data_IF_950625004338
#
_entry.id   IF_950625004338
#
_cell.length_a   1.000
_cell.length_b   1.000
_cell.length_c   1.000
_cell.angle_alpha   90.00
_cell.angle_beta   90.00
_cell.angle_gamma   90.00
#
_symmetry.space_group_name_H-M   'P 1'
#
loop_
_entity.id
_entity.type
_entity.pdbx_description
1 polymer ?
#
# COMPACT_ATOMS: atom_id res chain seq x y z
N UNK A 1 40.48 -57.95 -42.93
CA UNK A 1 40.62 -56.85 -42.22
C UNK A 1 40.37 -55.37 -42.05
N UNK A 2 41.22 -55.03 -43.08
CA UNK A 2 41.32 -53.24 -43.50
C UNK A 2 40.15 -53.27 -44.59
N UNK A 3 39.52 -54.15 -45.07
CA UNK A 3 38.43 -53.77 -46.03
C UNK A 3 37.05 -53.55 -45.27
N UNK A 4 36.59 -54.64 -44.38
CA UNK A 4 35.42 -54.00 -43.36
C UNK A 4 35.30 -53.01 -42.64
N UNK A 5 36.64 -52.83 -42.24
CA UNK A 5 36.84 -51.11 -41.21
C UNK A 5 37.29 -49.65 -42.33
N UNK A 6 37.11 -50.22 -44.05
CA UNK A 6 37.45 -49.21 -44.91
C UNK A 6 36.14 -48.84 -44.85
N UNK A 7 35.02 -49.87 -45.29
CA UNK A 7 33.17 -49.87 -45.57
C UNK A 7 32.22 -49.14 -44.59
N UNK A 8 32.49 -49.44 -43.25
CA UNK A 8 32.21 -49.22 -42.19
C UNK A 8 32.57 -47.38 -41.90
N UNK A 9 33.93 -47.81 -41.84
CA UNK A 9 34.21 -45.85 -41.59
C UNK A 9 33.69 -45.14 -42.94
N UNK A 10 33.38 -46.03 -44.10
CA UNK A 10 32.59 -45.10 -45.52
C UNK A 10 31.49 -44.56 -45.39
N UNK A 11 30.26 -45.37 -44.22
CA UNK A 11 29.10 -44.73 -44.13
C UNK A 11 28.83 -44.55 -42.33
N UNK A 12 30.00 -44.39 -41.61
CA UNK A 12 29.68 -43.84 -40.38
C UNK A 12 29.98 -42.65 -40.11
N UNK A 13 31.16 -42.52 -40.72
CA UNK A 13 31.78 -40.80 -40.85
C UNK A 13 30.53 -40.06 -41.28
N UNK A 14 29.68 -40.00 -42.71
CA UNK A 14 28.93 -39.30 -42.91
C UNK A 14 27.78 -38.94 -42.12
N UNK A 15 27.41 -40.34 -41.12
CA UNK A 15 26.23 -40.33 -40.09
C UNK A 15 26.59 -39.52 -39.23
N UNK A 16 27.95 -39.38 -38.52
CA UNK A 16 28.45 -38.85 -37.26
C UNK A 16 28.58 -37.35 -37.89
N UNK A 17 28.96 -36.89 -39.14
CA UNK A 17 28.95 -35.39 -39.92
C UNK A 17 27.45 -34.99 -39.42
N UNK A 18 26.93 -35.64 -40.49
CA UNK A 18 25.37 -34.59 -40.11
C UNK A 18 24.91 -34.82 -38.56
N UNK A 19 25.11 -36.12 -38.11
CA UNK A 19 23.95 -35.85 -36.97
C UNK A 19 24.79 -35.23 -35.68
N UNK A 20 26.19 -34.44 -36.07
CA UNK A 20 26.89 -33.71 -35.60
C UNK A 20 26.77 -32.41 -35.93
N UNK A 21 26.59 -32.07 -36.90
CA UNK A 21 26.37 -30.42 -37.13
C UNK A 21 24.91 -30.47 -36.92
N UNK A 22 23.78 -31.49 -37.54
CA UNK A 22 22.49 -30.91 -36.91
C UNK A 22 22.03 -30.74 -35.16
N UNK A 23 23.07 -31.78 -34.56
CA UNK A 23 23.08 -31.52 -33.04
C UNK A 23 23.43 -29.89 -32.59
N UNK A 24 24.49 -29.41 -33.39
CA UNK A 24 25.57 -28.38 -33.04
C UNK A 24 24.46 -27.09 -33.72
N UNK A 25 23.71 -27.14 -34.83
CA UNK A 25 22.90 -26.43 -34.74
C UNK A 25 21.73 -26.22 -34.26
N UNK A 26 21.11 -27.56 -33.54
CA UNK A 26 19.95 -27.58 -32.58
C UNK A 26 20.45 -26.51 -31.53
N UNK A 27 21.50 -27.11 -30.69
CA UNK A 27 21.95 -26.21 -29.90
C UNK A 27 22.39 -24.87 -30.23
N UNK A 28 23.26 -24.18 -30.84
CA UNK A 28 22.94 -22.98 -31.44
C UNK A 28 21.72 -22.02 -31.33
N UNK A 29 20.79 -22.82 -32.30
CA UNK A 29 19.16 -22.52 -32.26
C UNK A 29 19.15 -22.07 -30.92
N UNK A 30 18.98 -23.02 -30.04
CA UNK A 30 18.14 -23.09 -28.60
C UNK A 30 18.98 -21.91 -27.41
N UNK A 31 20.65 -21.96 -27.93
CA UNK A 31 20.82 -20.68 -26.82
C UNK A 31 21.28 -19.62 -27.80
N UNK A 32 20.39 -19.51 -29.28
CA UNK A 32 20.51 -17.80 -29.79
C UNK A 32 19.03 -17.50 -29.30
N UNK A 33 18.27 -18.59 -29.42
CA UNK A 33 16.61 -18.44 -28.91
C UNK A 33 16.41 -17.74 -26.92
N UNK A 34 17.52 -18.61 -26.03
CA UNK A 34 17.56 -18.24 -24.96
C UNK A 34 18.62 -16.90 -24.93
N UNK A 35 19.75 -16.51 -25.45
CA UNK A 35 19.87 -15.20 -25.48
C UNK A 35 19.53 -14.31 -25.79
N UNK A 36 18.68 -14.00 -27.04
CA UNK A 36 17.57 -13.22 -27.21
C UNK A 36 16.88 -13.01 -26.29
N UNK A 37 15.93 -14.30 -25.89
CA UNK A 37 14.66 -14.58 -24.76
C UNK A 37 15.19 -14.00 -23.42
N UNK A 38 16.63 -13.96 -23.27
CA UNK A 38 17.39 -12.86 -21.89
C UNK A 38 17.93 -11.96 -22.10
N UNK A 39 17.88 -11.23 -23.33
CA UNK A 39 18.65 -9.63 -23.47
C UNK A 39 18.35 -9.26 -22.65
N UNK A 40 19.17 -7.82 -22.20
CA UNK A 40 19.54 -7.47 -21.40
C UNK A 40 18.12 -5.51 -21.71
N UNK A 41 17.73 -5.84 -23.06
CA UNK A 41 16.91 -5.36 -23.11
C UNK A 41 15.35 -5.39 -23.18
N UNK A 42 15.28 -6.98 -23.06
CA UNK A 42 14.05 -7.55 -22.77
C UNK A 42 13.88 -7.46 -21.19
N UNK A 43 14.72 -7.51 -20.55
CA UNK A 43 15.27 -7.28 -19.44
C UNK A 43 14.53 -6.03 -18.48
N UNK A 44 15.03 -4.87 -19.30
CA UNK A 44 14.89 -3.45 -19.11
C UNK A 44 13.46 -3.63 -19.28
N UNK A 45 12.94 -3.87 -20.15
CA UNK A 45 11.17 -3.75 -20.94
C UNK A 45 10.74 -4.25 -19.88
N UNK A 46 11.17 -5.73 -19.44
CA UNK A 46 9.89 -6.33 -18.60
C UNK A 46 10.02 -5.70 -16.92
N UNK A 47 11.16 -5.13 -16.78
CA UNK A 47 11.04 -4.08 -15.55
C UNK A 47 10.44 -3.12 -15.35
N UNK A 48 10.50 -2.11 -16.69
CA UNK A 48 8.97 -1.24 -16.65
C UNK A 48 8.51 -1.65 -16.43
N UNK A 49 7.38 -2.69 -17.53
CA UNK A 49 6.43 -3.35 -17.32
C UNK A 49 6.06 -3.71 -15.59
N UNK A 50 6.40 -4.11 -15.20
CA UNK A 50 6.33 -4.91 -13.90
C UNK A 50 6.55 -3.39 -12.63
N UNK A 51 7.43 -2.04 -13.15
CA UNK A 51 7.18 -0.94 -12.62
C UNK A 51 5.89 0.09 -12.88
N UNK A 52 5.03 -0.34 -13.92
CA UNK A 52 3.74 0.31 -13.91
C UNK A 52 2.73 -0.67 -13.49
N UNK A 53 3.01 -1.84 -13.63
CA UNK A 53 2.31 -3.05 -12.52
C UNK A 53 2.21 -2.87 -11.15
N UNK A 54 3.26 -2.36 -10.99
CA UNK A 54 3.50 -2.08 -9.32
C UNK A 54 2.80 -0.24 -8.91
N UNK A 55 2.99 0.14 -10.13
CA UNK A 55 2.29 1.78 -9.91
C UNK A 55 0.57 1.81 -9.83
N UNK A 56 0.77 0.48 -10.63
CA UNK A 56 -0.85 0.32 -10.79
C UNK A 56 -1.91 -0.54 -9.46
N UNK A 57 -0.89 -0.91 -8.67
CA UNK A 57 -1.06 -1.62 -7.43
C UNK A 57 -1.43 -0.84 -6.49
N UNK A 58 -0.39 0.11 -6.42
CA UNK A 58 -0.60 1.06 -5.20
C UNK A 58 -1.80 1.99 -5.50
N UNK A 59 -2.29 2.56 -6.56
CA UNK A 59 -3.48 2.88 -6.67
C UNK A 59 -4.32 2.19 -6.72
N UNK A 60 -4.50 1.18 -6.70
CA UNK A 60 -5.80 0.14 -6.73
C UNK A 60 -5.72 0.14 -4.96
N UNK A 61 -4.72 0.22 -4.20
CA UNK A 61 -4.59 -0.13 -2.85
C UNK A 61 -5.17 1.39 -1.91
N UNK A 62 -4.89 2.52 -2.58
CA UNK A 62 -5.20 3.43 -2.22
C UNK A 62 -6.45 3.65 -2.30
N UNK A 63 -7.08 3.47 -3.56
CA UNK A 63 -8.79 3.37 -3.94
C UNK A 63 -9.71 2.26 -3.26
N UNK A 64 -9.07 1.32 -2.75
CA UNK A 64 -9.99 0.31 -1.90
C UNK A 64 -9.63 1.07 -0.73
N UNK A 65 -8.99 1.38 -0.09
CA UNK A 65 -8.35 1.91 1.26
C UNK A 65 -9.65 3.20 1.46
N UNK A 66 -9.78 3.77 0.74
CA UNK A 66 -10.81 5.18 0.52
C UNK A 66 -12.06 4.48 0.02
N UNK A 67 -12.71 3.42 -0.30
CA UNK A 67 -13.59 2.47 -0.79
C UNK A 67 -14.25 1.99 0.35
N UNK A 68 -13.04 1.28 1.37
CA UNK A 68 -13.74 1.14 2.80
C UNK A 68 -14.08 2.08 3.49
N UNK A 69 -13.17 3.39 3.37
CA UNK A 69 -13.93 4.26 4.59
C UNK A 69 -15.22 4.54 3.96
N UNK A 70 -15.51 5.07 2.80
CA UNK A 70 -16.82 5.59 1.81
C UNK A 70 -18.05 4.29 2.42
N UNK A 71 -17.71 3.26 2.37
CA UNK A 71 -18.65 1.85 3.09
C UNK A 71 -19.05 2.06 4.18
N UNK A 72 -17.69 2.49 5.45
CA UNK A 72 -17.82 2.57 6.43
C UNK A 72 -18.99 3.98 7.06
N UNK A 73 -18.50 4.90 6.37
CA UNK A 73 -19.47 6.33 6.50
C UNK A 73 -21.34 6.07 6.07
N UNK A 74 -21.18 5.41 4.64
CA UNK A 74 -22.29 5.27 4.51
C UNK A 74 -23.29 4.14 5.33
N UNK A 75 -22.90 3.43 6.29
CA UNK A 75 -23.09 2.53 6.83
C UNK A 75 -23.70 3.03 8.42
N UNK A 76 -22.46 4.60 8.67
CA UNK A 76 -22.62 4.99 10.11
C UNK A 76 -23.84 5.90 10.17
N UNK A 77 -24.11 6.89 8.68
CA UNK A 77 -24.90 7.57 8.49
C UNK A 77 -26.19 7.42 8.17
N UNK A 78 -26.47 6.20 7.79
CA UNK A 78 -28.15 5.99 6.81
C UNK A 78 -28.50 4.68 7.83
N UNK A 79 -28.20 4.58 8.88
CA UNK A 79 -28.75 3.18 10.02
C UNK A 79 -28.84 2.24 9.34
N UNK A 80 -28.66 2.00 8.16
CA UNK A 80 -28.14 0.34 7.72
C UNK A 80 -26.77 0.42 6.78
N UNK A 81 -26.70 -0.85 6.42
CA UNK A 81 -25.66 -0.74 5.72
C UNK A 81 -25.07 -0.45 4.53
N UNK A 82 -23.74 -0.13 3.94
CA UNK A 82 -23.68 0.27 2.79
C UNK A 82 -24.33 -0.15 1.52
N UNK A 83 -24.44 0.78 0.54
CA UNK A 83 -25.41 0.43 -0.95
C UNK A 83 -24.83 -1.00 -1.40
N UNK A 84 -25.77 -1.71 -1.40
CA UNK A 84 -24.98 -2.83 -2.13
C UNK A 84 -23.91 -2.76 -3.62
N UNK A 85 -24.08 -2.34 -4.08
CA UNK A 85 -22.75 -1.73 -5.36
C UNK A 85 -21.60 -1.22 -4.87
N UNK A 86 -21.58 -0.20 -3.15
CA UNK A 86 -20.21 -0.21 -2.93
C UNK A 86 -20.15 -1.32 -2.19
N UNK A 87 -20.42 -2.09 -1.62
CA UNK A 87 -19.75 -3.31 -0.58
C UNK A 87 -19.93 -4.60 -1.65
N UNK A 88 -20.24 -4.55 -2.88
CA UNK A 88 -19.51 -5.45 -3.71
C UNK A 88 -18.59 -5.05 -4.65
N UNK A 89 -18.24 -3.84 -4.78
CA UNK A 89 -17.03 -3.04 -5.59
C UNK A 89 -15.69 -3.21 -4.51
N UNK A 90 -16.01 -2.91 -3.27
CA UNK A 90 -15.28 -3.02 -1.93
C UNK A 90 -14.63 -4.80 -2.28
N UNK A 91 -15.21 -5.40 -2.16
CA UNK A 91 -14.93 -7.27 -2.25
C UNK A 91 -14.65 -7.23 -2.92
N UNK A 92 -14.81 -7.15 -4.23
CA UNK A 92 -13.99 -7.55 -5.61
C UNK A 92 -12.72 -6.51 -5.30
N UNK A 93 -12.58 -5.51 -5.35
CA UNK A 93 -11.46 -4.63 -5.61
C UNK A 93 -10.21 -5.38 -4.36
N UNK A 94 -10.69 -5.67 -3.02
CA UNK A 94 -9.64 -6.13 -2.07
C UNK A 94 -9.59 -7.36 -2.46
N UNK A 95 -10.15 -8.52 -2.98
CA UNK A 95 -9.94 -9.78 -3.63
C UNK A 95 -8.71 -9.46 -4.44
N UNK A 96 -8.80 -8.55 -5.87
CA UNK A 96 -8.32 -8.56 -6.89
C UNK A 96 -6.77 -7.58 -6.37
N UNK A 97 -6.93 -6.77 -5.32
CA UNK A 97 -6.08 -6.06 -5.05
C UNK A 97 -4.89 -7.09 -4.37
N UNK A 98 -5.28 -8.09 -3.37
CA UNK A 98 -4.21 -9.09 -2.53
C UNK A 98 -4.11 -9.96 -3.65
N UNK A 99 -4.76 -10.51 -4.20
CA UNK A 99 -4.16 -11.16 -5.46
C UNK A 99 -3.30 -11.37 -6.16
N UNK A 100 -3.52 -9.72 -6.61
CA UNK A 100 -2.77 -9.17 -7.63
C UNK A 100 -0.76 -8.87 -6.77
N UNK A 101 -1.07 -8.01 -5.19
CA UNK A 101 0.16 -8.71 -4.86
C UNK A 101 0.78 -9.72 -4.73
N UNK A 102 0.30 -10.64 -4.71
CA UNK A 102 0.49 -11.60 -4.46
C UNK A 102 1.49 -12.23 -5.67
N UNK A 103 0.77 -11.87 -6.60
CA UNK A 103 1.21 -12.38 -8.30
C UNK A 103 2.70 -11.56 -8.42
N UNK A 104 2.44 -10.01 -7.78
CA UNK A 104 3.28 -9.32 -8.00
C UNK A 104 4.65 -9.32 -7.06
N UNK A 105 4.42 -10.35 -6.21
CA UNK A 105 5.63 -10.91 -5.26
C UNK A 105 6.12 -12.01 -6.06
N UNK A 106 5.22 -13.04 -6.62
CA UNK A 106 5.82 -13.86 -7.36
C UNK A 106 7.57 -13.88 -8.89
N UNK A 107 6.70 -12.77 -8.98
CA UNK A 107 7.46 -11.89 -10.19
C UNK A 107 8.81 -10.79 -10.31
N UNK A 108 9.11 -11.27 -8.75
CA UNK A 108 10.24 -10.52 -7.98
C UNK A 108 11.43 -11.71 -8.25
N UNK A 109 11.34 -12.30 -8.29
CA UNK A 109 12.61 -13.42 -8.69
C UNK A 109 13.71 -13.17 -9.71
N UNK A 110 14.79 -13.40 -9.24
CA UNK A 110 15.87 -12.88 -10.75
C UNK A 110 15.37 -14.54 -11.98
N UNK A 111 15.49 -14.98 -11.27
CA UNK A 111 15.71 -16.81 -12.36
C UNK A 111 14.26 -16.73 -13.28
N UNK A 112 13.29 -15.79 -13.08
CA UNK A 112 12.25 -15.74 -14.04
C UNK A 112 12.75 -15.00 -15.51
N UNK A 113 12.27 -15.55 -17.15
CA UNK A 113 12.23 -15.16 -18.02
C UNK A 113 11.49 -13.70 -18.12
N UNK A 114 12.01 -12.79 -18.96
CA UNK A 114 11.15 -11.74 -18.87
C UNK A 114 10.29 -11.56 -19.79
N UNK A 115 9.64 -12.41 -20.86
CA UNK A 115 8.38 -12.90 -21.58
C UNK A 115 7.47 -13.16 -20.52
N UNK A 116 8.00 -14.05 -19.38
CA UNK A 116 6.64 -14.55 -18.41
C UNK A 116 6.65 -13.08 -17.24
N UNK A 117 7.24 -12.00 -16.51
CA UNK A 117 7.23 -11.32 -16.36
C UNK A 117 6.56 -10.04 -16.82
N UNK A 118 6.70 -10.19 -18.30
CA UNK A 118 6.07 -9.10 -18.75
C UNK A 118 4.44 -9.67 -18.96
N UNK A 119 4.40 -10.92 -19.33
CA UNK A 119 3.04 -11.28 -18.96
C UNK A 119 1.74 -11.34 -17.91
N UNK A 120 2.76 -11.35 -16.50
CA UNK A 120 2.07 -11.24 -15.52
C UNK A 120 2.36 -10.25 -15.42
N UNK A 121 2.70 -9.13 -15.48
CA UNK A 121 2.50 -7.51 -15.52
C UNK A 121 1.67 -6.87 -15.81
N UNK A 122 1.45 -7.75 -17.52
CA UNK A 122 -0.20 -6.50 -18.20
C UNK A 122 -1.32 -7.32 -17.84
N UNK A 123 -1.11 -8.16 -17.01
CA UNK A 123 -2.36 -9.38 -16.50
C UNK A 123 -2.80 -8.20 -15.19
N UNK A 124 -1.73 -7.84 -14.44
CA UNK A 124 -1.68 -7.10 -12.94
C UNK A 124 -2.40 -5.99 -13.32
N UNK A 125 -1.78 -5.29 -13.97
CA UNK A 125 -1.67 -3.64 -14.91
C UNK A 125 -3.59 -4.05 -15.41
N UNK A 126 -4.23 -4.77 -16.09
CA UNK A 126 -5.38 -4.74 -16.49
C UNK A 126 -6.44 -4.93 -15.43
N UNK A 127 -6.30 -6.15 -14.66
CA UNK A 127 -6.76 -6.15 -13.20
C UNK A 127 -7.27 -5.09 -12.64
N UNK A 128 -6.20 -4.51 -11.79
CA UNK A 128 -6.13 -3.46 -11.48
C UNK A 128 -6.79 -2.16 -11.98
N UNK A 129 -6.84 -1.58 -13.50
CA UNK A 129 -7.30 -0.72 -14.03
C UNK A 129 -8.81 -1.15 -14.58
N UNK A 130 -9.49 -2.68 -14.57
CA UNK A 130 -10.78 -2.72 -14.78
C UNK A 130 -11.95 -2.63 -12.77
N UNK A 131 -11.02 -2.68 -11.99
CA UNK A 131 -11.11 -3.20 -10.69
C UNK A 131 -11.19 -1.91 -10.53
N UNK A 132 -10.63 -0.59 -10.76
CA UNK A 132 -10.46 0.90 -10.47
C UNK A 132 -11.82 1.57 -11.12
N UNK A 133 -12.09 1.09 -12.43
CA UNK A 133 -13.39 1.31 -13.28
C UNK A 133 -14.61 0.84 -12.13
N UNK A 134 -14.34 -0.19 -11.63
CA UNK A 134 -15.75 -0.51 -11.48
C UNK A 134 -16.00 0.16 -9.75
N UNK A 135 -14.82 1.01 -9.13
CA UNK A 135 -14.63 1.56 -7.92
C UNK A 135 -15.35 2.67 -8.23
N UNK A 136 -15.15 3.40 -9.58
CA UNK A 136 -15.09 4.50 -10.05
C UNK A 136 -17.23 4.81 -10.39
N UNK A 137 -17.49 3.20 -11.30
CA UNK A 137 -19.18 3.12 -11.74
C UNK A 137 -19.34 3.02 -9.92
N UNK A 138 -19.52 2.44 -8.75
CA UNK A 138 -20.23 2.34 -7.90
C UNK A 138 -20.01 3.62 -7.02
N UNK A 139 -18.79 4.31 -7.17
CA UNK A 139 -19.28 5.86 -6.66
C UNK A 139 -19.61 7.06 -7.10
N UNK A 140 -20.17 6.59 -8.71
CA UNK A 140 -21.01 7.69 -9.43
C UNK A 140 -22.22 7.12 -9.14
N UNK A 141 -22.84 5.69 -9.20
CA UNK A 141 -24.01 5.12 -8.68
C UNK A 141 -24.36 5.31 -7.25
N UNK A 142 -23.78 5.81 -6.26
CA UNK A 142 -23.72 6.42 -5.09
C UNK A 142 -24.10 7.53 -4.63
N UNK A 143 -22.94 8.41 -5.72
CA UNK A 143 -23.62 10.34 -6.05
C UNK A 143 -25.02 10.13 -6.64
N UNK A 144 -25.21 9.81 -7.11
CA UNK A 144 -26.46 9.75 -8.22
C UNK A 144 -27.95 9.35 -7.00
N UNK A 145 -27.29 8.10 -6.05
CA UNK A 145 -28.43 7.73 -4.82
C UNK A 145 -28.60 8.88 -4.24
N UNK A 146 -27.56 9.56 -3.75
CA UNK A 146 -27.24 10.12 -2.40
C UNK A 146 -27.80 11.91 -2.97
N UNK A 147 -27.86 12.03 -4.26
CA UNK A 147 -28.51 13.73 -5.22
C UNK A 147 -29.53 13.29 -4.76
N UNK A 148 -30.32 12.07 -4.95
CA UNK A 148 -31.97 11.79 -4.96
C UNK A 148 -32.57 11.47 -3.91
N UNK A 149 -31.72 11.16 -2.50
CA UNK A 149 -32.42 10.73 -1.34
C UNK A 149 -32.10 11.49 -0.01
N UNK A 150 -30.80 12.03 -0.19
CA UNK A 150 -30.48 12.76 0.36
C UNK A 150 -30.57 14.26 0.91
N UNK A 151 -30.99 15.36 1.44
CA UNK A 151 -30.73 16.90 1.12
C UNK A 151 -28.95 17.42 1.74
N UNK A 152 -28.34 18.25 1.22
CA UNK A 152 -27.35 18.71 1.34
C UNK A 152 -27.28 19.08 3.30
N UNK A 153 -28.32 19.33 3.49
CA UNK A 153 -28.90 19.92 4.82
C UNK A 153 -28.53 18.56 5.65
N UNK A 154 -28.82 17.86 5.57
CA UNK A 154 -28.57 16.42 6.42
C UNK A 154 -27.07 16.13 6.41
N UNK A 155 -26.69 15.83 5.19
CA UNK A 155 -25.07 15.84 5.32
C UNK A 155 -24.25 16.38 5.77
N UNK A 156 -24.40 17.87 6.11
CA UNK A 156 -23.72 18.82 6.62
C UNK A 156 -23.98 18.43 8.28
N UNK A 157 -25.18 18.43 8.23
CA UNK A 157 -25.07 17.90 9.88
C UNK A 157 -24.90 16.48 10.70
N UNK A 158 -24.88 15.66 9.57
CA UNK A 158 -23.69 14.28 9.79
C UNK A 158 -22.28 14.60 9.97
N UNK A 159 -21.91 15.74 9.02
CA UNK A 159 -20.82 15.57 9.38
C UNK A 159 -19.70 16.65 10.31
N UNK A 160 -20.86 17.56 10.56
CA UNK A 160 -20.60 18.70 11.62
C UNK A 160 -20.51 17.38 12.97
N UNK A 161 -21.42 16.41 13.67
CA UNK A 161 -21.38 15.44 14.38
C UNK A 161 -19.98 14.85 14.13
N UNK A 162 -19.81 14.38 13.58
CA UNK A 162 -18.30 13.69 13.35
C UNK A 162 -17.38 14.45 13.43
N UNK A 163 -17.27 15.77 13.17
CA UNK A 163 -16.36 16.84 13.24
C UNK A 163 -16.00 16.98 15.22
N UNK A 164 -16.98 16.98 15.86
CA UNK A 164 -17.45 17.45 17.39
C UNK A 164 -16.92 15.89 18.00
N UNK A 165 -17.66 14.52 17.50
CA UNK A 165 -16.94 13.60 18.34
C UNK A 165 -15.82 13.39 17.98
N UNK A 166 -14.97 14.13 16.52
CA UNK A 166 -13.29 13.96 16.54
C UNK A 166 -12.52 14.79 17.30
N UNK A 167 -13.01 16.01 17.32
CA UNK A 167 -12.64 17.10 18.91
C UNK A 167 -12.71 16.68 20.00
N UNK A 168 -13.95 15.83 20.15
CA UNK A 168 -13.70 15.55 21.88
C UNK A 168 -12.83 14.20 21.59
N UNK A 169 -12.39 13.41 20.67
CA UNK A 169 -11.71 12.06 20.87
C UNK A 169 -10.28 12.21 20.86
N UNK A 170 -9.61 13.31 20.11
CA UNK A 170 -8.76 14.24 20.09
C UNK A 170 -8.31 14.94 20.89
N UNK A 171 -9.23 15.54 21.95
CA UNK A 171 -8.52 16.16 23.29
C UNK A 171 -7.87 17.09 22.55
N UNK A 172 -6.99 17.41 23.95
CA UNK A 172 -5.88 18.51 23.67
C UNK A 172 -4.73 18.43 22.89
N UNK A 173 -4.22 18.30 22.18
CA UNK A 173 -3.13 17.92 21.05
C UNK A 173 -2.28 18.98 21.57
N UNK A 174 -2.36 20.12 22.26
CA UNK A 174 -1.09 20.71 22.61
C UNK A 174 -0.63 20.36 23.81
N UNK A 175 -1.58 20.05 25.08
CA UNK A 175 -1.11 19.43 26.00
C UNK A 175 -0.25 18.40 26.15
N UNK A 176 -0.70 17.56 25.13
CA UNK A 176 0.09 15.88 25.08
C UNK A 176 1.57 16.49 24.43
N UNK A 177 1.23 16.94 23.43
CA UNK A 177 2.91 17.80 22.93
C UNK A 177 4.05 18.38 23.55
N UNK A 178 3.23 19.64 24.39
CA UNK A 178 3.48 19.51 26.31
C UNK A 178 4.04 19.03 27.12
N UNK A 179 3.30 17.87 26.94
CA UNK A 179 3.97 16.75 28.18
C UNK A 179 5.28 15.93 27.39
N UNK A 180 5.46 15.92 26.08
CA UNK A 180 6.61 15.03 25.49
C UNK A 180 7.98 15.68 25.79
N UNK A 181 7.43 17.86 25.06
CA UNK A 181 8.58 18.38 24.73
C UNK A 181 9.47 18.99 26.82
N UNK A 182 8.47 18.63 27.93
CA UNK A 182 8.91 18.83 28.95
C UNK A 182 10.06 18.19 29.54
N UNK A 183 9.85 16.45 28.81
CA UNK A 183 10.19 14.65 29.24
C UNK A 183 11.56 14.80 28.66
N UNK A 184 11.57 14.96 27.09
CA UNK A 184 11.91 14.41 26.09
C UNK A 184 12.97 15.39 25.25
N UNK A 185 14.13 14.83 24.16
CA UNK A 185 14.67 15.37 23.50
C UNK A 185 13.64 16.17 21.96
N UNK A 186 13.94 17.05 21.17
CA UNK A 186 13.02 17.50 20.33
C UNK A 186 13.06 16.46 19.06
N UNK A 187 13.79 15.15 19.17
CA UNK A 187 14.32 14.32 18.40
C UNK A 187 12.82 13.50 18.15
N UNK A 188 12.34 13.01 19.77
CA UNK A 188 11.70 11.93 19.85
C UNK A 188 10.04 12.27 19.61
N UNK A 189 9.86 13.79 19.98
CA UNK A 189 8.30 14.59 19.88
C UNK A 189 8.42 15.27 18.59
N UNK A 190 9.19 14.97 17.71
CA UNK A 190 9.24 15.99 16.28
C UNK A 190 7.85 15.49 15.94
N UNK A 191 7.84 14.12 15.25
CA UNK A 191 6.64 13.30 14.71
C UNK A 191 5.19 13.58 15.63
N UNK A 192 5.35 13.64 16.62
CA UNK A 192 3.55 14.30 17.44
C UNK A 192 3.30 15.40 17.34
N UNK A 193 4.39 16.49 17.37
CA UNK A 193 3.73 17.45 17.79
C UNK A 193 3.71 17.99 15.65
N UNK A 194 4.31 17.27 14.81
CA UNK A 194 3.88 17.52 13.23
C UNK A 194 2.55 16.97 13.69
N UNK A 195 2.11 15.91 13.32
CA UNK A 195 1.00 15.30 13.55
C UNK A 195 -0.35 15.99 14.08
N UNK A 196 0.32 16.39 15.60
CA UNK A 196 -1.02 17.36 16.46
C UNK A 196 -1.20 18.83 15.26
N UNK A 197 -0.27 19.59 14.80
CA UNK A 197 -0.20 20.68 14.19
C UNK A 197 -1.08 20.44 13.04
N UNK A 198 -1.13 19.14 12.37
CA UNK A 198 -1.49 19.01 11.27
C UNK A 198 -3.11 18.50 11.74
N UNK A 199 -3.47 18.47 12.47
CA UNK A 199 -4.73 17.46 13.24
C UNK A 199 -5.47 18.71 13.23
N UNK A 200 -5.10 19.91 13.94
CA UNK A 200 -5.82 20.58 14.11
C UNK A 200 -6.26 21.68 12.83
N UNK A 201 -5.00 21.75 12.19
CA UNK A 201 -5.21 22.34 10.61
C UNK A 201 -6.72 21.64 9.56
N UNK A 202 -6.06 20.77 9.39
CA UNK A 202 -7.41 19.70 8.76
C UNK A 202 -8.60 19.58 9.58
N UNK A 203 -8.57 19.74 11.37
CA UNK A 203 -10.26 19.97 11.49
C UNK A 203 -10.55 20.91 11.33
N UNK A 204 -9.93 22.29 11.66
CA UNK A 204 -10.56 23.83 11.31
C UNK A 204 -10.53 23.94 9.81
N UNK A 205 -9.89 22.96 8.93
CA UNK A 205 -10.39 23.38 7.12
C UNK A 205 -11.51 22.69 6.83
N UNK A 206 -11.99 21.22 7.74
CA UNK A 206 -12.97 20.59 7.65
C UNK A 206 -14.26 21.35 8.25
N UNK A 207 -13.63 22.19 9.03
CA UNK A 207 -14.73 23.22 9.38
C UNK A 207 -15.14 24.85 8.92
N UNK A 208 -14.23 24.71 8.51
CA UNK A 208 -14.97 26.13 6.85
C UNK A 208 -15.41 25.84 5.90
N UNK A 209 -15.13 24.50 5.42
CA UNK A 209 -15.66 23.96 3.93
C UNK A 209 -17.33 23.18 4.34
N UNK A 210 -17.32 23.32 5.95
CA UNK A 210 -18.84 22.75 6.22
C UNK A 210 -19.59 23.59 6.15
N UNK A 211 -18.97 25.22 6.67
CA UNK A 211 -19.95 26.06 6.74
C UNK A 211 -20.43 26.72 5.74
N UNK A 212 -19.26 26.69 4.71
CA UNK A 212 -19.48 26.66 2.78
C UNK A 212 -20.32 25.80 2.55
N UNK A 213 -20.44 24.59 2.48
CA UNK A 213 -21.12 24.00 2.41
C UNK A 213 -22.79 23.98 3.01
N UNK A 214 -22.67 24.45 3.92
CA UNK A 214 -24.00 25.20 4.93
C UNK A 214 -24.52 25.93 4.29
N UNK A 215 -24.05 27.35 4.09
CA UNK A 215 -24.21 27.91 3.26
C UNK A 215 -24.76 28.09 1.72
N UNK A 216 -24.38 27.12 0.89
CA UNK A 216 -24.80 26.67 -0.54
C UNK A 216 -25.29 26.13 0.07
N UNK A 217 -25.93 24.98 0.88
CA UNK A 217 -27.27 23.98 1.22
C UNK A 217 -28.69 24.63 1.21
N UNK A 218 -28.70 26.37 1.51
CA UNK A 218 -29.88 27.06 1.26
C UNK A 218 -30.15 27.77 0.05
N UNK A 219 -28.96 27.43 -0.83
CA UNK A 219 -29.31 27.90 -2.61
C UNK A 219 -29.65 26.69 -3.26
N UNK A 220 -30.60 26.22 -3.63
CA UNK A 220 -30.66 25.34 -4.92
C UNK A 220 -30.13 25.84 -6.34
N UNK A 221 -29.48 26.92 -6.16
CA UNK A 221 -28.97 26.81 -7.59
C UNK A 221 -27.33 26.50 -7.33
N UNK A 222 -26.77 26.16 -6.23
CA UNK A 222 -25.33 26.10 -5.69
C UNK A 222 -25.29 24.23 -5.50
N UNK A 223 -24.53 23.87 -6.18
CA UNK A 223 -23.55 22.61 -5.25
C UNK A 223 -22.70 22.62 -4.33
N UNK A 224 -23.08 21.99 -3.42
CA UNK A 224 -22.20 22.03 -2.05
C UNK A 224 -21.69 20.75 -1.95
N UNK A 225 -21.87 20.09 -3.13
CA UNK A 225 -21.00 18.81 -3.18
C UNK A 225 -19.51 18.27 -2.80
N UNK A 226 -19.06 19.50 -3.90
CA UNK A 226 -17.39 19.89 -3.50
C UNK A 226 -16.51 20.12 -1.96
N UNK A 227 -17.85 20.85 -1.72
CA UNK A 227 -17.07 21.39 -0.38
C UNK A 227 -17.48 20.53 0.81
N UNK A 228 -18.49 19.52 0.43
CA UNK A 228 -18.84 18.18 1.36
C UNK A 228 -17.61 17.63 1.45
N UNK A 229 -17.51 17.50 -0.17
CA UNK A 229 -16.24 16.27 -0.45
C UNK A 229 -14.66 16.85 -0.10
N UNK A 230 -14.68 18.18 0.12
CA UNK A 230 -13.48 18.53 0.84
C UNK A 230 -13.23 18.43 2.34
N UNK A 231 -14.86 18.80 3.13
CA UNK A 231 -14.62 19.04 4.26
C UNK A 231 -14.65 17.39 4.94
N UNK A 232 -14.69 16.15 3.81
CA UNK A 232 -14.79 14.47 4.47
C UNK A 232 -12.96 14.40 4.40
N UNK A 233 -12.51 14.89 3.11
CA UNK A 233 -11.13 14.56 3.16
C UNK A 233 -10.35 15.11 4.23
N UNK A 234 -10.25 16.85 4.49
CA UNK A 234 -9.90 17.15 6.00
C UNK A 234 -10.17 16.53 6.86
N UNK A 235 -11.09 16.16 7.24
CA UNK A 235 -11.90 15.27 8.38
C UNK A 235 -11.10 14.24 8.33
N UNK A 236 -10.71 13.01 7.14
CA UNK A 236 -9.83 11.57 7.47
C UNK A 236 -8.51 11.97 7.99
N UNK A 237 -7.81 12.99 7.38
CA UNK A 237 -6.86 13.98 7.54
C UNK A 237 -5.80 14.31 8.79
N UNK A 238 -7.43 14.87 9.84
CA UNK A 238 -7.35 15.03 10.98
C UNK A 238 -7.45 14.12 11.96
N UNK A 239 -8.09 12.73 11.44
CA UNK A 239 -8.53 11.61 12.35
C UNK A 239 -7.03 10.79 11.81
N UNK A 240 -6.50 10.75 10.89
CA UNK A 240 -5.08 10.19 10.84
C UNK A 240 -4.19 11.06 11.31
N UNK A 241 -4.17 11.79 11.70
CA UNK A 241 -2.96 12.86 12.45
C UNK A 241 -3.05 12.57 13.92
N UNK A 242 -4.50 12.51 14.21
CA UNK A 242 -4.78 12.31 15.70
C UNK A 242 -4.14 10.61 15.94
N UNK A 243 -4.50 10.06 15.22
CA UNK A 243 -4.18 8.84 15.81
C UNK A 243 -2.13 8.67 15.48
N UNK A 244 -1.96 9.20 14.79
CA UNK A 244 -0.36 9.20 14.62
C UNK A 244 -0.16 10.05 16.11
N UNK A 245 -0.44 11.41 16.66
CA UNK A 245 -0.18 11.48 17.16
C UNK A 245 0.03 10.84 18.90
N UNK A 246 -1.30 9.80 19.22
CA UNK A 246 -2.07 9.16 20.33
C UNK A 246 -0.76 7.91 20.32
N UNK A 247 -0.36 7.12 18.64
CA UNK A 247 0.40 6.28 18.95
C UNK A 247 1.98 6.59 19.27
N UNK A 248 2.79 7.88 18.97
CA UNK A 248 3.59 8.17 18.97
C UNK A 248 3.92 9.05 20.02
N UNK A 249 2.76 9.40 20.91
CA UNK A 249 3.24 9.46 22.19
C UNK A 249 2.96 8.38 23.10
N UNK A 250 2.22 7.56 22.88
CA UNK A 250 2.00 6.42 23.66
C UNK A 250 3.78 5.29 23.44
N UNK A 251 4.08 5.56 22.36
CA UNK A 251 5.66 5.25 21.92
C UNK A 251 6.35 5.24 22.81
N UNK A 252 6.60 7.05 22.97
CA UNK A 252 7.59 7.38 23.44
C UNK A 252 7.68 7.49 25.35
N UNK A 253 6.29 7.29 25.55
CA UNK A 253 5.90 6.94 27.12
C UNK A 253 6.44 5.88 27.29
N UNK A 254 6.08 4.76 26.66
CA UNK A 254 6.52 3.32 26.98
C UNK A 254 7.55 2.99 27.26
N UNK A 255 8.49 3.61 25.84
CA UNK A 255 9.87 3.52 26.02
C UNK A 255 10.37 3.77 26.96
N UNK A 256 10.02 5.37 27.26
CA UNK A 256 10.42 5.92 28.73
C UNK A 256 10.18 5.17 30.08
N UNK A 257 9.40 4.43 29.94
CA UNK A 257 9.00 3.60 30.85
C UNK A 257 9.61 2.22 31.24
N UNK A 258 9.89 1.77 30.17
CA UNK A 258 10.82 0.83 29.80
C UNK A 258 12.19 0.49 30.38
N UNK A 259 12.86 1.84 29.75
CA UNK A 259 14.34 2.53 30.11
C UNK A 259 14.99 1.48 31.87
N UNK A 260 14.43 1.80 32.69
CA UNK A 260 14.60 1.32 33.82
C UNK A 260 15.27 0.03 34.00
N UNK A 261 14.37 -0.55 33.37
CA UNK A 261 14.88 -2.22 33.24
C UNK A 261 15.72 -2.90 32.40
N UNK A 262 15.21 -2.17 31.14
CA UNK A 262 16.47 -2.54 30.41
C UNK A 262 17.84 -1.77 31.23
N UNK A 263 17.85 -0.83 31.47
CA UNK A 263 19.28 -0.62 32.00
C UNK A 263 19.64 -1.35 33.61
N UNK A 264 18.60 -2.27 34.44
CA UNK A 264 18.75 -3.31 35.25
C UNK A 264 19.19 -4.35 34.78
N UNK A 265 18.86 -4.60 33.33
CA UNK A 265 19.10 -6.16 32.55
C UNK A 265 20.67 -5.66 32.02
N UNK A 266 20.99 -4.82 31.27
CA UNK A 266 21.99 -4.36 31.04
C UNK A 266 23.16 -4.27 31.98
N UNK A 267 22.94 -4.02 33.23
CA UNK A 267 23.83 -3.99 34.52
C UNK A 267 24.03 -5.18 35.32
N UNK A 268 22.75 -6.29 35.00
CA UNK A 268 22.90 -7.58 35.06
C UNK A 268 23.87 -8.39 34.64
N UNK A 269 23.77 -8.25 33.29
CA UNK A 269 24.45 -8.87 32.02
C UNK A 269 25.62 -8.19 32.36
N UNK A 270 26.51 -7.16 32.10
CA UNK A 270 27.74 -6.95 32.37
C UNK A 270 28.13 -7.63 33.86
N UNK A 271 27.77 -7.34 34.99
CA UNK A 271 28.10 -8.18 35.95
C UNK A 271 28.01 -9.94 36.04
N UNK A 272 27.03 -10.74 35.02
CA UNK A 272 27.54 -12.00 34.53
C UNK A 272 28.52 -12.37 33.62
N UNK A 273 28.92 -11.37 32.60
CA UNK A 273 30.32 -11.68 31.75
C UNK A 273 31.60 -11.19 32.24
N UNK A 274 31.17 -9.95 33.82
CA UNK A 274 32.68 -10.17 34.22
C UNK A 274 32.88 -10.97 35.17
N UNK A 275 32.08 -11.77 35.59
CA UNK A 275 32.26 -12.96 36.82
C UNK A 275 32.79 -14.36 35.90
N UNK A 276 31.95 -14.74 34.06
CA UNK A 276 32.40 -15.44 33.82
C UNK A 276 33.86 -15.27 33.35
N UNK A 277 34.12 -13.88 32.71
CA UNK A 277 35.25 -13.73 32.45
C UNK A 277 36.20 -14.35 33.44
N UNK A 278 36.46 -13.78 35.25
CA UNK A 278 37.23 -14.16 36.06
C UNK A 278 37.33 -15.45 36.28
N UNK A 279 36.30 -16.61 35.95
CA UNK A 279 36.33 -17.97 36.03
C UNK A 279 37.03 -18.76 34.97
N UNK A 280 37.77 -17.82 33.80
CA UNK A 280 38.42 -18.43 32.58
C UNK A 280 39.68 -18.48 32.94
N UNK A 281 40.43 -19.17 33.37
CA UNK A 281 42.01 -19.16 33.76
C UNK A 281 42.28 -18.52 32.61
N UNK A 282 43.59 -18.39 33.02
CA UNK A 282 44.38 -17.11 31.87
C UNK A 282 45.34 -18.37 31.28
N UNK A 283 45.23 -18.43 30.04
CA UNK A 283 46.02 -19.34 29.79
C UNK A 283 47.51 -19.59 29.46
#
# INVERSE_FOLDING_TARGET
MPDAVAAILGWAVPIVVVFGVAAIAVAVAVWAARRARRSPRARAAAAAERGRAGAALVRLDDAVDELDLEVGLSGALYGGGAPASLRRARLTAQHVRDGSFDEYRTIAGDDLLPADVSRVAGRIERRASEALTAIDRARAEHRDWMRAHVSAAQQVGAARARLARLREGMGDPAALVAELSAAYDGAEWRTASRAATSALAEAGDAARMLDLAAAHADDPSRDALGELAAAERSLRAAEADARILEESHRLVSQAAQALPTEFAAARSALRQALATREHLEPA
#
